data_IF_616924847203
#
_entry.id   IF_616924847203
#
_cell.length_a   1.000
_cell.length_b   1.000
_cell.length_c   1.000
_cell.angle_alpha   90.00
_cell.angle_beta   90.00
_cell.angle_gamma   90.00
#
_symmetry.space_group_name_H-M   'P 1'
#
loop_
_entity.id
_entity.type
_entity.pdbx_description
1 polymer ?
#
# COMPACT_ATOMS: atom_id res chain seq x y z
N UNK A 1 16.65 -37.76 32.39
CA UNK A 1 17.18 -36.82 30.85
C UNK A 1 18.63 -35.99 31.33
N UNK A 2 19.31 -35.93 30.94
CA UNK A 2 20.44 -35.21 31.16
C UNK A 2 20.19 -33.40 30.82
N UNK A 3 20.09 -32.70 31.80
CA UNK A 3 19.81 -31.13 31.37
C UNK A 3 20.37 -30.73 30.53
N UNK A 4 21.70 -31.66 29.39
CA UNK A 4 22.38 -30.92 28.66
C UNK A 4 21.67 -31.02 27.32
N UNK A 5 21.12 -32.46 27.61
CA UNK A 5 19.50 -33.19 26.72
C UNK A 5 18.34 -31.94 26.40
N UNK A 6 18.25 -31.90 27.81
CA UNK A 6 16.80 -30.85 27.32
C UNK A 6 17.48 -29.65 27.08
N UNK A 7 18.60 -28.84 27.05
CA UNK A 7 18.75 -27.26 27.19
C UNK A 7 18.92 -27.48 25.23
N UNK A 8 19.58 -28.56 24.54
CA UNK A 8 19.57 -28.67 23.04
C UNK A 8 18.49 -28.96 22.38
N UNK A 9 16.99 -29.34 22.74
CA UNK A 9 15.96 -29.81 22.13
C UNK A 9 14.96 -28.66 22.97
N UNK A 10 15.26 -27.87 23.34
CA UNK A 10 15.03 -26.40 23.63
C UNK A 10 15.45 -25.15 22.92
N UNK A 11 16.73 -25.16 22.36
CA UNK A 11 17.28 -24.66 21.46
C UNK A 11 16.82 -24.68 19.93
N UNK A 12 16.65 -25.82 19.84
CA UNK A 12 16.28 -26.40 18.59
C UNK A 12 14.66 -26.09 18.25
N UNK A 13 13.86 -25.77 19.08
CA UNK A 13 12.43 -25.51 19.03
C UNK A 13 12.73 -24.31 19.07
N UNK A 14 13.23 -23.21 19.72
CA UNK A 14 13.58 -21.87 19.94
C UNK A 14 14.04 -21.56 18.50
N UNK A 15 15.21 -22.17 17.23
CA UNK A 15 15.73 -21.79 16.79
C UNK A 15 14.75 -22.40 15.16
N UNK A 16 13.85 -23.14 15.18
CA UNK A 16 13.15 -23.24 13.70
C UNK A 16 11.85 -22.52 14.44
N UNK A 17 11.64 -21.79 15.56
CA UNK A 17 10.27 -20.56 15.49
C UNK A 17 11.30 -19.40 15.11
N UNK A 18 12.27 -19.41 14.44
CA UNK A 18 12.97 -18.42 14.10
C UNK A 18 13.41 -18.61 13.09
N UNK A 19 13.56 -19.47 12.51
CA UNK A 19 13.53 -19.70 10.91
C UNK A 19 12.26 -19.86 10.47
N UNK A 20 11.17 -20.31 11.04
CA UNK A 20 10.05 -20.00 10.14
C UNK A 20 9.21 -18.86 10.39
N UNK A 21 9.81 -17.73 11.02
CA UNK A 21 9.48 -16.44 11.12
C UNK A 21 10.56 -15.52 10.39
N UNK A 22 11.25 -15.90 10.34
CA UNK A 22 12.40 -15.05 9.26
C UNK A 22 12.70 -15.07 7.85
N UNK A 23 11.65 -16.01 7.21
CA UNK A 23 12.01 -16.32 5.71
C UNK A 23 10.88 -15.85 4.97
N UNK A 24 10.65 -14.45 4.53
CA UNK A 24 9.80 -14.29 3.56
C UNK A 24 9.29 -14.93 2.58
N UNK A 25 7.88 -15.18 2.59
CA UNK A 25 7.67 -16.09 1.22
C UNK A 25 7.83 -15.11 0.20
N UNK A 26 8.94 -15.92 -1.23
CA UNK A 26 9.21 -14.51 -2.22
C UNK A 26 8.06 -15.22 -3.30
N UNK A 27 7.45 -13.61 -3.84
CA UNK A 27 6.74 -13.59 -4.84
C UNK A 27 7.77 -12.77 -5.65
N UNK A 28 6.94 -13.53 -7.29
CA UNK A 28 8.09 -13.30 -8.55
C UNK A 28 8.47 -12.28 -9.00
N UNK A 29 10.09 -11.70 -9.63
CA UNK A 29 10.62 -10.55 -10.14
C UNK A 29 9.46 -9.89 -10.77
N UNK A 30 8.76 -8.99 -10.99
CA UNK A 30 8.21 -8.12 -12.18
C UNK A 30 9.09 -7.68 -12.93
N UNK A 31 9.70 -8.13 -14.08
CA UNK A 31 10.38 -7.92 -15.50
C UNK A 31 9.57 -7.07 -15.67
N UNK A 32 9.11 -5.71 -15.88
CA UNK A 32 8.38 -5.03 -17.13
C UNK A 32 9.23 -3.82 -17.68
N UNK A 33 9.93 -3.98 -18.86
CA UNK A 33 10.45 -3.03 -19.00
C UNK A 33 9.55 -2.58 -20.17
N UNK A 34 9.44 -1.01 -20.00
CA UNK A 34 8.81 0.01 -20.61
C UNK A 34 9.76 1.16 -20.83
N UNK A 35 10.38 1.15 -21.69
CA UNK A 35 11.05 2.22 -22.48
C UNK A 35 10.23 3.38 -22.69
N UNK A 36 10.40 4.89 -22.09
CA UNK A 36 9.64 5.66 -22.80
C UNK A 36 10.30 7.24 -23.33
N UNK A 37 11.55 6.33 -24.05
CA UNK A 37 12.18 7.08 -24.99
C UNK A 37 11.73 7.12 -26.63
N UNK A 38 10.75 6.45 -26.88
CA UNK A 38 10.27 6.38 -27.99
C UNK A 38 9.32 6.71 -28.41
N UNK A 39 8.27 8.02 -27.72
CA UNK A 39 6.32 8.54 -27.76
C UNK A 39 6.41 9.76 -28.02
N UNK A 40 7.88 10.89 -27.95
CA UNK A 40 8.00 12.10 -28.40
C UNK A 40 8.80 11.85 -29.46
N UNK A 41 8.28 11.78 -30.84
CA UNK A 41 7.20 12.37 -31.13
C UNK A 41 7.65 13.88 -31.89
N UNK A 42 8.40 13.74 -33.27
CA UNK A 42 8.25 14.48 -34.36
C UNK A 42 7.17 15.74 -34.85
N UNK A 43 7.78 17.06 -34.20
CA UNK A 43 7.24 18.27 -34.26
C UNK A 43 7.96 18.96 -34.09
N UNK A 44 8.85 19.69 -35.38
CA UNK A 44 8.86 20.61 -35.60
C UNK A 44 8.13 22.01 -35.36
N UNK A 45 8.78 23.01 -34.41
CA UNK A 45 8.61 24.44 -34.65
C UNK A 45 9.75 25.20 -33.73
N UNK A 46 10.40 25.89 -33.94
CA UNK A 46 10.97 26.97 -33.53
C UNK A 46 9.84 28.11 -33.25
N UNK A 47 10.30 28.67 -32.05
CA UNK A 47 9.41 30.19 -32.06
C UNK A 47 10.29 30.60 -30.58
N UNK A 48 10.88 31.52 -30.15
CA UNK A 48 11.30 32.29 -29.31
C UNK A 48 9.84 32.70 -28.39
N UNK A 49 9.72 32.59 -26.98
CA UNK A 49 9.16 33.57 -26.29
C UNK A 49 9.53 33.44 -24.90
N UNK A 50 10.25 34.26 -24.04
CA UNK A 50 10.68 35.07 -22.88
C UNK A 50 9.21 34.93 -22.30
N UNK A 51 9.09 34.83 -21.06
CA UNK A 51 8.60 35.41 -19.68
C UNK A 51 7.56 35.53 -19.21
N UNK A 52 6.91 35.61 -18.05
CA UNK A 52 5.82 35.98 -17.15
C UNK A 52 4.88 35.51 -17.13
N UNK A 53 4.16 35.27 -16.09
CA UNK A 53 3.04 35.36 -15.14
C UNK A 53 2.13 34.52 -14.31
N UNK A 54 2.12 34.21 -13.16
CA UNK A 54 1.49 33.09 -12.17
C UNK A 54 0.38 32.72 -12.52
N UNK A 55 0.04 31.66 -12.64
CA UNK A 55 -0.96 31.30 -11.51
C UNK A 55 -0.47 30.14 -10.18
N UNK A 56 -0.71 30.28 -9.32
CA UNK A 56 -0.65 29.25 -8.36
C UNK A 56 -1.74 28.68 -8.47
N UNK A 57 -1.79 27.36 -9.36
CA UNK A 57 -2.84 26.91 -9.39
C UNK A 57 -2.53 25.60 -8.22
N UNK A 58 -4.10 26.46 -7.74
CA UNK A 58 -4.43 25.67 -6.33
C UNK A 58 -4.65 24.17 -6.44
N UNK A 59 -3.43 23.54 -6.21
CA UNK A 59 -3.60 22.25 -6.56
C UNK A 59 -4.77 21.54 -6.15
N UNK A 60 -5.89 21.61 -6.88
CA UNK A 60 -7.01 20.92 -6.55
C UNK A 60 -6.85 19.52 -6.52
N UNK A 61 -6.51 19.09 -5.18
CA UNK A 61 -6.28 17.22 -4.83
C UNK A 61 -7.47 16.60 -5.53
N UNK A 62 -7.34 16.13 -7.01
CA UNK A 62 -8.78 15.98 -8.07
C UNK A 62 -8.79 14.76 -6.94
N UNK A 63 -9.53 14.25 -5.85
CA UNK A 63 -9.79 13.00 -5.27
C UNK A 63 -10.04 11.72 -6.15
N UNK A 64 -8.88 10.98 -6.71
CA UNK A 64 -8.73 9.98 -7.39
C UNK A 64 -10.44 9.07 -6.88
N UNK A 65 -11.28 8.84 -8.32
CA UNK A 65 -12.08 7.80 -7.85
C UNK A 65 -11.68 6.46 -7.38
N UNK A 66 -12.04 5.84 -5.90
CA UNK A 66 -11.75 4.69 -5.20
C UNK A 66 -11.68 3.89 -6.03
N UNK A 67 -10.73 2.71 -6.59
CA UNK A 67 -11.27 1.99 -7.55
C UNK A 67 -11.12 0.04 -6.87
N UNK A 68 -12.04 -0.97 -7.55
CA UNK A 68 -11.94 -2.15 -6.57
C UNK A 68 -10.65 -2.39 -6.72
N UNK A 69 -9.92 -2.71 -7.60
CA UNK A 69 -8.33 -2.93 -7.86
C UNK A 69 -7.59 -2.30 -6.74
N UNK A 70 -7.64 -0.89 -6.59
CA UNK A 70 -6.96 -0.42 -5.50
C UNK A 70 -7.23 -1.10 -4.06
N UNK A 71 -8.41 -1.44 -3.77
CA UNK A 71 -9.18 -1.94 -2.40
C UNK A 71 -8.76 -3.37 -2.63
N UNK A 72 -8.81 -4.11 -3.56
CA UNK A 72 -8.24 -5.49 -3.54
C UNK A 72 -6.34 -5.23 -3.34
N UNK A 73 -5.74 -4.50 -4.06
CA UNK A 73 -4.24 -4.70 -3.47
C UNK A 73 -3.76 -4.30 -1.93
N UNK A 74 -4.70 -3.20 -1.61
CA UNK A 74 -4.85 -3.09 -0.11
C UNK A 74 -5.38 -4.65 0.82
N UNK A 75 -6.55 -4.78 0.36
CA UNK A 75 -6.18 -6.14 0.89
C UNK A 75 -5.94 -7.60 1.28
N UNK A 76 -5.28 -7.70 0.03
CA UNK A 76 -3.98 -8.65 -0.15
C UNK A 76 -2.66 -8.66 0.83
N UNK A 77 -2.74 -7.26 1.38
CA UNK A 77 -1.50 -6.75 2.70
C UNK A 77 -2.07 -6.74 4.05
N UNK A 78 -3.17 -6.39 3.49
CA UNK A 78 -4.24 -6.23 5.08
C UNK A 78 -5.45 -7.00 5.13
N UNK A 79 -5.47 -8.12 5.22
CA UNK A 79 -6.86 -9.06 5.01
C UNK A 79 -7.42 -8.68 6.51
N UNK A 80 -7.18 -8.09 7.37
CA UNK A 80 -7.66 -8.13 8.74
C UNK A 80 -8.70 -6.94 8.59
N UNK A 81 -8.21 -5.87 7.35
CA UNK A 81 -9.09 -5.03 7.70
C UNK A 81 -10.31 -5.23 6.35
N UNK A 82 -11.40 -4.66 6.99
CA UNK A 82 -13.04 -4.53 6.08
C UNK A 82 -12.28 -3.42 4.85
N UNK A 83 -13.55 -4.27 3.76
CA UNK A 83 -13.21 -3.28 2.11
C UNK A 83 -13.83 -1.66 2.94
N UNK A 84 -15.28 -1.75 3.91
CA UNK A 84 -15.08 -0.42 3.68
C UNK A 84 -14.31 0.43 4.53
N UNK A 85 -13.81 -0.06 5.22
CA UNK A 85 -12.09 0.57 5.99
C UNK A 85 -11.25 1.12 5.30
N UNK A 86 -11.02 -0.05 3.86
CA UNK A 86 -10.13 -0.34 3.15
C UNK A 86 -10.39 1.50 2.51
N UNK A 87 -11.66 1.75 1.78
CA UNK A 87 -12.39 2.49 1.05
C UNK A 87 -12.60 4.06 1.24
N UNK A 88 -12.86 3.68 3.05
CA UNK A 88 -12.66 5.14 3.80
C UNK A 88 -11.45 5.84 3.56
N UNK A 89 -10.24 5.12 3.63
CA UNK A 89 -9.05 5.62 3.91
C UNK A 89 -8.66 5.46 2.40
N UNK A 90 -9.04 5.01 1.31
CA UNK A 90 -8.01 5.56 0.12
C UNK A 90 -9.26 6.62 -0.58
N UNK A 91 -10.36 6.95 0.25
CA UNK A 91 -11.09 8.46 -0.44
C UNK A 91 -10.77 9.58 0.45
N UNK A 92 -9.90 9.36 1.32
CA UNK A 92 -9.23 10.35 2.11
C UNK A 92 -7.92 10.53 1.81
N UNK A 93 -6.67 9.30 0.63
CA UNK A 93 -5.36 9.40 0.77
C UNK A 93 -5.43 9.57 -0.72
N UNK A 94 -6.51 8.98 -1.36
CA UNK A 94 -6.18 8.88 -2.71
C UNK A 94 -5.21 7.79 -3.46
N UNK A 95 -4.64 7.43 -2.76
CA UNK A 95 -3.44 6.48 -2.99
C UNK A 95 -3.35 5.27 -1.90
N UNK A 96 -2.77 3.91 -2.83
CA UNK A 96 -2.97 2.68 -2.29
C UNK A 96 -1.59 2.82 -0.97
N UNK A 97 -0.77 3.39 -1.51
CA UNK A 97 0.93 3.22 -0.77
C UNK A 97 0.34 4.39 0.63
N UNK A 98 -0.26 5.19 0.83
CA UNK A 98 -0.70 6.24 1.73
C UNK A 98 -1.58 5.26 2.54
N UNK A 99 -2.66 4.41 2.27
CA UNK A 99 -3.23 4.13 3.18
C UNK A 99 -2.48 2.72 3.90
N UNK A 100 -1.57 1.85 2.79
CA UNK A 100 -0.77 1.25 3.64
C UNK A 100 0.17 1.32 4.67
N UNK A 101 0.64 2.80 3.97
CA UNK A 101 1.54 3.66 5.67
C UNK A 101 0.71 3.80 6.81
N UNK A 102 -0.48 3.91 6.12
CA UNK A 102 -1.80 4.59 7.54
C UNK A 102 -1.66 3.58 8.69
N UNK A 103 -2.25 2.09 7.73
CA UNK A 103 -2.52 1.25 8.35
C UNK A 103 -1.17 0.20 8.66
N UNK A 104 0.41 0.28 8.60
CA UNK A 104 1.12 -0.01 8.99
C UNK A 104 1.88 0.81 10.46
N UNK A 105 1.28 1.79 10.52
CA UNK A 105 1.49 2.93 11.46
C UNK A 105 0.77 2.70 12.57
N UNK A 106 -0.58 2.47 12.48
CA UNK A 106 -1.32 2.86 13.38
C UNK A 106 -1.95 1.23 13.96
N UNK A 107 -2.10 0.18 12.98
CA UNK A 107 -2.26 -1.55 13.11
C UNK A 107 -3.78 -0.97 12.69
N UNK A 108 -4.64 -0.49 12.10
CA UNK A 108 -5.73 -0.20 12.01
C UNK A 108 -5.95 0.91 11.03
N UNK A 109 -7.29 0.82 10.25
CA UNK A 109 -7.34 1.89 9.62
C UNK A 109 -9.28 2.77 10.29
N UNK A 110 -8.88 4.38 9.95
CA UNK A 110 -10.43 4.71 10.84
C UNK A 110 -11.64 3.89 9.99
N UNK A 111 -12.66 3.68 10.83
CA UNK A 111 -14.19 3.17 10.90
C UNK A 111 -14.85 3.99 10.16
N UNK A 112 -15.23 3.54 8.99
CA UNK A 112 -16.53 4.75 7.84
C UNK A 112 -17.21 5.22 9.22
N UNK A 113 -17.76 6.42 9.09
CA UNK A 113 -19.17 7.04 10.13
C UNK A 113 -20.32 6.56 9.65
N UNK A 114 -20.55 5.75 9.03
CA UNK A 114 -22.04 5.19 8.37
C UNK A 114 -22.23 4.12 8.53
N UNK A 115 -20.79 2.98 9.84
CA UNK A 115 -21.76 1.63 10.59
C UNK A 115 -22.25 2.42 11.34
N UNK A 116 -23.61 2.85 10.88
CA UNK A 116 -24.55 2.59 12.16
C UNK A 116 -24.91 1.21 12.90
N UNK A 117 -24.75 1.25 14.08
CA UNK A 117 -24.94 0.26 14.70
C UNK A 117 -26.13 0.04 14.59
N UNK A 118 -26.87 -0.78 13.56
CA UNK A 118 -28.04 -1.66 13.47
C UNK A 118 -27.91 -2.35 15.14
N UNK A 119 -27.90 -2.37 16.03
CA UNK A 119 -28.48 -3.61 16.99
C UNK A 119 -29.97 -3.77 16.65
N UNK A 120 -30.10 -4.73 16.46
CA UNK A 120 -31.40 -5.08 16.21
C UNK A 120 -31.46 -5.58 18.07
N UNK A 121 -33.02 -5.38 18.23
CA UNK A 121 -34.00 -5.49 19.54
C UNK A 121 -33.81 -6.59 20.63
#
# INVERSE_FOLDING_TARGET
MDSSAVFFALALIIGYIFLRWTIPTVPETNDFNIDMSTLSKDADEETTSSSLSGTSSAKSRNKRPVTDSMIEVVQTIAPNLTVEQIRADLEKSGSVEATIDNFMANGDLPHPRNQKSTKEE
#
